data_IF_323915876300
#
_entry.id   IF_323915876300
#
_cell.length_a   1.000
_cell.length_b   1.000
_cell.length_c   1.000
_cell.angle_alpha   90.00
_cell.angle_beta   90.00
_cell.angle_gamma   90.00
#
_symmetry.space_group_name_H-M   'P 1'
#
loop_
_entity.id
_entity.type
_entity.pdbx_description
1 polymer ?
#
# COMPACT_ATOMS: atom_id res chain seq x y z
N UNK A 1 -26.98 -2.97 24.80
CA UNK A 1 -26.59 -3.29 23.36
C UNK A 1 -25.72 -4.97 24.07
N UNK A 2 -26.00 -5.57 23.51
CA UNK A 2 -24.81 -7.08 24.03
C UNK A 2 -24.35 -7.26 22.72
N UNK A 3 -22.84 -7.14 22.78
CA UNK A 3 -22.25 -7.40 21.51
C UNK A 3 -22.10 -8.43 21.33
N UNK A 4 -22.37 -9.08 19.86
CA UNK A 4 -22.31 -9.66 18.94
C UNK A 4 -21.11 -10.32 17.67
N UNK A 5 -20.16 -10.48 17.91
CA UNK A 5 -19.06 -10.10 17.07
C UNK A 5 -19.15 -11.55 15.86
N UNK A 6 -18.63 -10.86 14.69
CA UNK A 6 -19.15 -11.80 13.43
C UNK A 6 -17.83 -12.80 12.97
N UNK A 7 -17.48 -14.03 13.52
CA UNK A 7 -16.36 -14.67 13.24
C UNK A 7 -15.70 -14.45 11.99
N UNK A 8 -14.44 -14.17 12.03
CA UNK A 8 -13.68 -13.52 10.90
C UNK A 8 -12.79 -14.55 10.48
N UNK A 9 -13.64 -15.46 9.37
CA UNK A 9 -13.27 -16.71 8.63
C UNK A 9 -13.34 -16.61 7.35
N UNK A 10 -12.99 -17.29 6.42
CA UNK A 10 -12.56 -17.94 5.17
C UNK A 10 -14.20 -17.47 4.12
N UNK A 11 -15.24 -17.12 4.91
CA UNK A 11 -16.38 -17.34 4.53
C UNK A 11 -17.17 -16.09 4.56
N UNK A 12 -16.67 -15.45 5.27
CA UNK A 12 -17.06 -14.09 5.86
C UNK A 12 -16.21 -13.25 4.74
N UNK A 13 -14.72 -13.78 4.57
CA UNK A 13 -13.99 -12.98 3.67
C UNK A 13 -14.13 -12.99 2.69
N UNK A 14 -14.33 -13.99 1.76
CA UNK A 14 -15.48 -14.48 0.38
C UNK A 14 -16.81 -13.44 0.25
N UNK A 15 -17.94 -13.21 1.21
CA UNK A 15 -18.71 -12.48 1.05
C UNK A 15 -18.22 -11.17 1.30
N UNK A 16 -17.28 -10.42 1.49
CA UNK A 16 -17.16 -9.48 1.99
C UNK A 16 -16.31 -8.59 0.78
N UNK A 17 -15.77 -9.44 0.21
CA UNK A 17 -14.49 -9.60 -0.92
C UNK A 17 -15.47 -9.57 -2.35
N UNK A 18 -16.73 -10.47 -2.30
CA UNK A 18 -18.11 -10.37 -3.55
C UNK A 18 -18.15 -8.83 -3.93
N UNK A 19 -18.20 -8.10 -2.67
CA UNK A 19 -18.53 -6.75 -3.45
C UNK A 19 -17.11 -5.56 -4.08
N UNK A 20 -17.60 -5.72 -5.20
CA UNK A 20 -16.51 -4.89 -6.15
C UNK A 20 -15.90 -3.45 -5.21
N UNK A 21 -16.00 -2.72 -4.64
CA UNK A 21 -15.78 -1.82 -3.80
C UNK A 21 -15.15 -1.86 -2.63
N UNK A 22 -15.70 -2.90 -1.78
CA UNK A 22 -14.95 -3.81 -1.01
C UNK A 22 -13.27 -4.32 -1.43
N UNK A 23 -13.62 -5.09 -2.58
CA UNK A 23 -12.47 -5.68 -3.33
C UNK A 23 -11.26 -4.61 -3.75
N UNK A 24 -11.71 -3.48 -4.21
CA UNK A 24 -11.33 -2.42 -4.60
C UNK A 24 -10.60 -1.85 -3.54
N UNK A 25 -11.11 -1.28 -2.41
CA UNK A 25 -10.48 -1.21 -1.19
C UNK A 25 -9.11 -2.22 -1.03
N UNK A 26 -9.69 -3.37 -0.22
CA UNK A 26 -8.56 -4.38 -0.18
C UNK A 26 -7.90 -4.64 -0.83
N UNK A 27 -7.68 -4.68 -2.29
CA UNK A 27 -6.45 -4.90 -3.28
C UNK A 27 -5.45 -3.62 -2.67
N UNK A 28 -6.10 -2.29 -2.62
CA UNK A 28 -5.43 -1.25 -2.40
C UNK A 28 -4.33 -1.13 -1.32
N UNK A 29 -5.68 -1.47 -0.10
CA UNK A 29 -4.79 -1.47 1.14
C UNK A 29 -3.67 -2.66 1.74
N UNK A 30 -3.84 -3.83 0.58
CA UNK A 30 -2.84 -4.86 0.18
C UNK A 30 -1.63 -4.87 -0.51
N UNK A 31 -1.85 -4.00 -1.15
CA UNK A 31 -0.38 -3.41 -1.94
C UNK A 31 0.06 -2.32 -0.90
N UNK A 32 -0.41 -1.55 -0.30
CA UNK A 32 0.15 -0.86 0.81
C UNK A 32 0.97 -1.49 1.42
N UNK A 33 0.02 -2.34 2.01
CA UNK A 33 1.47 -2.92 3.16
C UNK A 33 2.09 -4.05 2.88
N UNK A 34 2.21 -4.72 1.49
CA UNK A 34 3.50 -5.16 1.22
C UNK A 34 4.35 -4.03 0.21
N UNK A 35 4.14 -2.93 0.01
CA UNK A 35 4.98 -1.80 -0.12
C UNK A 35 5.78 -1.53 0.86
N UNK A 36 5.32 -1.50 1.91
CA UNK A 36 5.44 -0.96 3.62
C UNK A 36 6.69 -2.08 4.12
N UNK A 37 6.11 -3.44 4.09
CA UNK A 37 6.89 -4.17 4.62
C UNK A 37 8.18 -4.39 3.50
N UNK A 38 8.46 -4.60 2.11
CA UNK A 38 9.03 -4.42 1.25
C UNK A 38 10.58 -3.36 1.65
N UNK A 39 9.76 -2.25 2.30
CA UNK A 39 10.66 -0.77 2.27
C UNK A 39 11.35 -1.35 4.09
N UNK A 40 10.66 -1.73 4.47
CA UNK A 40 11.16 -2.06 6.15
C UNK A 40 12.19 -3.36 5.91
N UNK A 41 12.19 -4.15 5.23
CA UNK A 41 13.19 -5.22 5.16
C UNK A 41 14.16 -5.09 4.20
N UNK A 42 14.26 -3.88 3.76
CA UNK A 42 15.29 -3.34 2.93
C UNK A 42 16.06 -2.79 3.37
N UNK A 43 15.39 -1.95 4.06
CA UNK A 43 16.43 -1.37 5.79
C UNK A 43 16.78 -2.31 6.65
N UNK A 44 16.25 -3.43 6.81
CA UNK A 44 16.92 -4.53 7.77
C UNK A 44 17.40 -5.05 7.09
N UNK A 45 17.90 -5.26 5.95
CA UNK A 45 19.12 -6.14 5.63
C UNK A 45 20.40 -4.74 4.70
N UNK A 46 20.30 -3.97 5.39
CA UNK A 46 21.19 -2.71 5.09
C UNK A 46 22.17 -2.75 6.64
N UNK A 47 21.33 -3.12 7.57
CA UNK A 47 21.29 -3.03 9.01
C UNK A 47 21.25 -1.22 9.62
N UNK A 48 20.17 -0.96 8.82
CA UNK A 48 19.80 0.50 9.39
C UNK A 48 18.84 0.73 10.57
N UNK A 49 19.01 1.57 11.15
CA UNK A 49 17.55 1.80 12.46
C UNK A 49 17.10 3.06 11.11
N UNK A 50 15.85 3.13 12.22
CA UNK A 50 14.68 4.23 11.64
C UNK A 50 15.44 5.45 11.51
N UNK A 51 16.07 5.41 12.71
CA UNK A 51 16.52 6.94 13.02
C UNK A 51 17.94 7.32 11.92
N UNK A 52 18.49 5.84 11.64
CA UNK A 52 19.81 6.19 10.07
C UNK A 52 19.25 6.70 9.22
N UNK A 53 17.85 6.48 8.83
CA UNK A 53 17.22 6.42 7.23
C UNK A 53 16.45 7.95 7.57
N UNK A 54 15.94 8.25 8.85
CA UNK A 54 15.23 9.62 8.56
C UNK A 54 16.51 10.83 9.37
N UNK A 55 17.77 10.57 9.13
CA UNK A 55 19.14 11.15 8.78
C UNK A 55 19.35 11.38 7.62
N UNK A 56 19.38 10.57 6.58
CA UNK A 56 19.97 10.55 5.58
C UNK A 56 18.29 11.54 4.45
N UNK A 57 17.26 10.80 5.49
CA UNK A 57 16.23 11.99 4.56
C UNK A 57 15.99 12.74 4.68
N UNK A 58 16.54 13.80 5.90
CA UNK A 58 16.67 14.68 6.39
C UNK A 58 15.22 14.99 7.06
N UNK A 59 14.29 13.89 7.59
CA UNK A 59 13.18 13.47 8.10
C UNK A 59 13.19 13.37 9.77
N UNK A 60 12.29 13.04 10.16
CA UNK A 60 11.96 12.48 11.55
C UNK A 60 11.91 10.88 11.73
N UNK A 61 12.35 10.19 12.58
CA UNK A 61 11.98 8.81 12.38
C UNK A 61 10.53 8.67 12.35
N UNK A 62 9.27 9.48 13.61
CA UNK A 62 7.78 9.11 13.15
C UNK A 62 7.36 8.89 11.48
N UNK A 63 8.09 9.76 10.59
CA UNK A 63 7.93 9.59 9.78
C UNK A 63 8.01 8.08 8.50
N UNK A 64 9.52 8.09 8.94
CA UNK A 64 10.10 6.67 8.69
C UNK A 64 8.86 5.33 9.41
N UNK A 65 8.84 5.51 10.18
CA UNK A 65 7.81 4.85 11.17
C UNK A 65 6.33 3.86 10.30
N UNK A 66 5.99 5.98 9.98
CA UNK A 66 4.70 5.25 9.15
C UNK A 66 4.93 4.57 7.80
N UNK A 67 5.76 4.94 7.16
CA UNK A 67 6.15 4.44 5.85
C UNK A 67 6.21 3.03 6.00
N UNK A 68 7.01 2.51 7.13
CA UNK A 68 7.12 0.84 7.49
C UNK A 68 5.95 0.58 8.17
N UNK A 69 4.91 1.02 9.03
CA UNK A 69 3.95 0.16 9.74
C UNK A 69 2.68 -0.14 8.21
N UNK A 70 2.65 0.67 7.53
CA UNK A 70 1.39 1.15 6.69
C UNK A 70 0.08 1.38 7.48
N UNK A 71 0.08 2.30 8.58
CA UNK A 71 -0.86 2.52 9.47
C UNK A 71 -1.95 3.61 8.30
N UNK A 72 -1.34 3.97 7.60
CA UNK A 72 -1.89 5.52 7.20
C UNK A 72 -3.42 4.78 6.38
N UNK A 73 -4.45 5.58 6.30
CA UNK A 73 -5.31 5.54 5.46
C UNK A 73 -4.80 5.39 4.17
N UNK A 74 -5.26 5.08 2.69
CA UNK A 74 -5.25 4.66 1.92
C UNK A 74 -4.63 6.08 1.27
N UNK A 75 -6.38 7.03 1.56
CA UNK A 75 -5.59 8.29 1.27
C UNK A 75 -4.71 9.24 1.45
N UNK A 76 -4.01 8.75 2.65
CA UNK A 76 -2.59 9.64 3.52
C UNK A 76 -1.30 9.03 3.00
N UNK A 77 -1.55 7.57 1.96
CA UNK A 77 -0.06 6.93 2.07
C UNK A 77 0.56 7.93 1.12
N UNK A 78 2.35 7.82 1.35
CA UNK A 78 3.45 8.57 1.49
C UNK A 78 3.44 9.06 -0.48
N UNK A 79 3.94 9.93 -1.22
CA UNK A 79 3.75 10.25 -2.60
C UNK A 79 5.16 9.04 -2.92
N UNK A 80 4.91 8.53 -4.70
CA UNK A 80 6.13 8.11 -5.32
C UNK A 80 6.94 8.42 -5.22
N UNK A 81 7.40 9.75 -4.97
CA UNK A 81 8.73 10.30 -4.78
C UNK A 81 9.43 10.15 -3.14
N UNK A 82 8.56 10.09 -2.12
CA UNK A 82 8.74 9.75 -0.73
C UNK A 82 9.60 8.09 -1.05
N UNK A 83 8.88 7.51 -1.27
CA UNK A 83 9.15 5.59 -1.28
C UNK A 83 10.65 5.80 -2.18
N UNK A 84 10.39 6.26 -3.29
CA UNK A 84 11.39 6.28 -3.93
C UNK A 84 12.88 6.93 -3.33
N UNK A 85 12.84 7.69 -2.61
CA UNK A 85 13.97 8.89 -1.30
C UNK A 85 14.09 7.63 -0.54
N UNK A 86 13.42 7.72 -0.21
CA UNK A 86 13.50 6.01 1.03
C UNK A 86 14.26 4.71 0.50
N UNK A 87 14.27 4.47 -0.51
CA UNK A 87 14.91 3.23 -1.19
C UNK A 87 16.27 3.84 -1.76
N UNK A 88 15.97 4.69 -2.25
CA UNK A 88 17.31 5.58 -2.35
C UNK A 88 18.80 5.61 -1.30
N UNK A 89 17.60 6.56 0.25
CA UNK A 89 18.51 5.96 0.99
C UNK A 89 18.78 5.26 2.08
N UNK A 90 18.19 3.59 1.50
CA UNK A 90 18.58 2.50 1.99
C UNK A 90 19.78 1.56 0.87
N UNK A 91 20.32 2.44 -0.39
CA UNK A 91 20.94 2.02 -1.21
C UNK A 91 19.95 0.79 -2.15
N UNK A 92 18.55 0.93 -2.32
CA UNK A 92 18.18 0.29 -3.07
C UNK A 92 17.43 1.09 -4.32
N UNK A 93 16.89 0.42 -5.95
CA UNK A 93 15.92 1.95 -6.87
C UNK A 93 14.82 0.86 -6.83
N UNK A 94 13.62 2.04 -6.74
CA UNK A 94 12.58 1.60 -7.07
C UNK A 94 12.18 1.20 -7.87
N UNK A 95 11.49 0.16 -8.99
CA UNK A 95 10.76 -0.17 -9.93
C UNK A 95 9.84 -0.92 -9.59
N UNK A 96 8.84 -0.37 -10.89
CA UNK A 96 7.37 -0.97 -10.45
C UNK A 96 7.07 -1.54 -12.13
N UNK A 97 6.00 -2.12 -12.29
CA UNK A 97 5.50 -2.68 -13.35
C UNK A 97 4.05 -2.78 -13.44
N UNK A 98 3.30 -2.27 -14.79
CA UNK A 98 2.15 -2.42 -14.88
C UNK A 98 1.40 -3.78 -15.39
N UNK A 99 0.85 -4.48 -14.68
CA UNK A 99 0.29 -6.01 -14.93
C UNK A 99 -0.93 -5.71 -15.71
N UNK A 100 -0.95 -6.54 -16.72
CA UNK A 100 -2.46 -6.54 -17.91
C UNK A 100 -3.86 -7.22 -16.55
N UNK A 101 -4.63 -6.40 -16.37
CA UNK A 101 -6.05 -7.23 -15.33
C UNK A 101 -6.85 -8.17 -16.24
N UNK A 102 -7.30 -9.43 -15.97
CA UNK A 102 -7.88 -10.10 -16.21
C UNK A 102 -8.95 -10.02 -16.81
N UNK A 103 -9.45 -8.68 -16.47
CA UNK A 103 -10.80 -7.90 -17.19
C UNK A 103 -10.61 -6.43 -17.00
N UNK A 104 -11.05 -5.91 -17.77
CA UNK A 104 -11.13 -4.12 -18.22
C UNK A 104 -12.45 -4.51 -18.84
N UNK A 105 -13.34 -3.96 -17.87
CA UNK A 105 -14.88 -3.97 -18.36
C UNK A 105 -14.96 -2.61 -18.86
N UNK A 106 -14.28 -2.23 -20.23
CA UNK A 106 -14.82 -1.14 -20.90
C UNK A 106 -16.09 -1.03 -20.72
N UNK A 107 -16.58 0.55 -20.30
CA UNK A 107 -17.76 1.48 -20.49
C UNK A 107 -17.48 1.58 -21.79
N UNK A 108 -18.21 1.20 -22.49
CA UNK A 108 -18.85 1.58 -23.56
C UNK A 108 -18.88 3.16 -23.67
N UNK A 109 -17.69 3.68 -24.41
CA UNK A 109 -17.72 5.31 -24.60
C UNK A 109 -19.11 5.39 -25.90
N UNK A 110 -20.68 6.01 -25.04
CA UNK A 110 -21.61 6.68 -25.87
C UNK A 110 -21.08 7.86 -26.40
N UNK A 111 -20.64 7.69 -27.67
CA UNK A 111 -20.03 8.49 -28.65
C UNK A 111 -21.69 9.37 -28.80
N UNK A 112 -21.88 10.69 -28.28
CA UNK A 112 -23.00 11.36 -28.50
C UNK A 112 -22.63 11.94 -29.99
N UNK A 113 -23.30 11.62 -31.03
CA UNK A 113 -23.23 12.13 -32.54
C UNK A 113 -23.80 13.19 -32.43
N UNK A 114 -23.71 14.36 -33.26
CA UNK A 114 -23.74 15.54 -33.08
C UNK A 114 -25.12 15.93 -34.46
#
# INVERSE_FOLDING_TARGET
MTYKPVPWDDQFRKEVLSNPESRAVYEATKLQIELSMQLREARKKRHMTQEDVAEIMRTHKPVISRLESGDDDIQHFPSLLTIAKFASAVGYELKFALIPMKKVRSKKYRKKEK
#
